data_IF_337581175588
#
_entry.id   IF_337581175588
#
_cell.length_a   1.000
_cell.length_b   1.000
_cell.length_c   1.000
_cell.angle_alpha   90.00
_cell.angle_beta   90.00
_cell.angle_gamma   90.00
#
_symmetry.space_group_name_H-M   'P 1'
#
loop_
_entity.id
_entity.type
_entity.pdbx_description
1 polymer ?
#
# COMPACT_ATOMS: atom_id res chain seq x y z
N UNK A 1 -5.87 8.11 6.51
CA UNK A 1 -5.48 8.70 6.05
C UNK A 1 -7.35 9.79 6.92
N UNK A 2 -8.35 9.10 7.81
CA UNK A 2 -8.98 9.62 9.10
C UNK A 2 -8.11 9.95 9.82
N UNK A 3 -7.07 8.91 10.33
CA UNK A 3 -6.25 9.00 11.59
C UNK A 3 -5.37 9.94 11.28
N UNK A 4 -4.81 10.74 10.35
CA UNK A 4 -3.96 11.16 9.75
C UNK A 4 -4.45 12.98 10.23
N UNK A 5 -5.69 12.64 9.19
CA UNK A 5 -5.94 13.90 9.80
C UNK A 5 -7.08 14.36 10.68
N UNK A 6 -7.19 13.45 11.19
CA UNK A 6 -8.07 14.29 13.14
C UNK A 6 -6.48 14.63 13.93
N UNK A 7 -5.54 13.35 13.69
CA UNK A 7 -4.28 14.02 14.36
C UNK A 7 -3.53 15.59 13.76
N UNK A 8 -3.62 15.87 12.34
CA UNK A 8 -3.75 17.06 11.79
C UNK A 8 -4.16 18.11 12.40
N UNK A 9 -5.60 18.16 12.89
CA UNK A 9 -6.60 18.40 13.59
C UNK A 9 -6.82 18.62 14.61
N UNK A 10 -5.68 18.42 15.80
CA UNK A 10 -5.99 18.08 16.93
C UNK A 10 -7.85 17.44 17.65
N UNK A 11 -7.91 16.27 16.59
CA UNK A 11 -9.50 16.24 16.98
C UNK A 11 -9.20 14.61 18.05
N UNK A 12 -10.08 14.40 18.90
CA UNK A 12 -10.30 13.55 19.15
C UNK A 12 -11.41 12.28 18.72
N UNK A 13 -11.11 10.91 19.35
CA UNK A 13 -12.40 10.21 19.27
C UNK A 13 -11.98 8.59 18.60
N UNK A 14 -12.45 7.94 17.36
CA UNK A 14 -12.07 7.11 17.05
C UNK A 14 -12.95 6.57 15.63
N UNK A 15 -11.95 5.81 14.74
CA UNK A 15 -12.43 5.11 13.20
C UNK A 15 -12.53 4.02 12.97
N UNK A 16 -13.14 3.41 12.44
CA UNK A 16 -13.89 1.76 12.54
C UNK A 16 -14.02 1.60 10.71
N UNK A 17 -13.55 0.52 10.24
CA UNK A 17 -14.57 -0.12 8.88
C UNK A 17 -15.74 -0.68 9.33
N UNK A 18 -16.25 -0.75 8.55
CA UNK A 18 -17.58 -1.94 7.93
C UNK A 18 -17.59 -2.68 7.12
N UNK A 19 -18.03 -3.63 6.40
CA UNK A 19 -17.77 -4.73 5.09
C UNK A 19 -18.32 -3.18 4.38
N UNK A 20 -18.79 -2.34 4.35
CA UNK A 20 -19.14 -1.08 3.39
C UNK A 20 -19.11 -0.03 3.62
N UNK A 21 -18.58 0.69 4.82
CA UNK A 21 -18.80 1.81 5.37
C UNK A 21 -17.50 2.26 6.46
N UNK A 22 -17.34 3.57 6.14
CA UNK A 22 -16.48 3.60 7.41
C UNK A 22 -17.25 4.54 8.06
N UNK A 23 -17.26 4.04 9.81
CA UNK A 23 -17.87 5.27 10.91
C UNK A 23 -16.72 5.75 11.67
N UNK A 24 -16.85 7.40 12.02
CA UNK A 24 -16.14 8.28 12.43
C UNK A 24 -16.46 9.05 13.29
N UNK A 25 -16.45 9.34 14.47
CA UNK A 25 -17.04 9.90 15.89
C UNK A 25 -15.71 10.86 16.06
N UNK A 26 -15.54 12.18 15.91
CA UNK A 26 -14.33 13.63 15.95
C UNK A 26 -15.30 13.89 17.31
N UNK A 27 -14.37 14.80 17.97
CA UNK A 27 -14.53 15.74 19.05
C UNK A 27 -13.46 16.68 18.80
N UNK A 28 -13.88 17.86 19.19
CA UNK A 28 -12.69 18.92 19.28
C UNK A 28 -13.00 20.59 18.74
N UNK A 29 -12.25 21.70 18.75
CA UNK A 29 -13.17 22.71 18.65
C UNK A 29 -13.64 22.38 17.08
N UNK A 30 -14.44 23.53 17.23
CA UNK A 30 -15.83 24.04 15.80
C UNK A 30 -15.22 23.95 15.08
N UNK A 31 -13.86 24.78 14.56
CA UNK A 31 -13.19 25.48 13.61
C UNK A 31 -12.33 24.04 13.03
N UNK A 32 -11.86 23.25 14.07
CA UNK A 32 -11.18 21.95 13.25
C UNK A 32 -12.10 21.06 12.77
N UNK A 33 -13.03 20.55 13.80
CA UNK A 33 -14.00 19.93 12.95
C UNK A 33 -14.92 20.53 11.41
N UNK A 34 -14.91 21.39 11.12
CA UNK A 34 -15.04 21.90 10.12
C UNK A 34 -14.20 21.74 9.02
N UNK A 35 -12.57 21.83 9.44
CA UNK A 35 -11.86 21.67 8.57
C UNK A 35 -11.51 20.39 8.19
N UNK A 36 -11.62 19.15 9.33
CA UNK A 36 -11.66 18.21 8.86
C UNK A 36 -12.89 17.36 8.19
N UNK A 37 -13.78 17.96 8.40
CA UNK A 37 -14.95 17.73 7.46
C UNK A 37 -14.84 17.98 5.91
N UNK A 38 -14.24 19.58 5.51
CA UNK A 38 -13.94 20.11 4.07
C UNK A 38 -12.89 18.96 3.58
N UNK A 39 -11.68 18.33 4.37
CA UNK A 39 -10.76 17.81 3.85
C UNK A 39 -10.75 16.82 3.27
N UNK A 40 -12.13 16.35 4.49
CA UNK A 40 -12.55 14.55 4.41
C UNK A 40 -13.04 14.83 2.96
N UNK A 41 -13.93 15.89 2.43
CA UNK A 41 -14.96 15.68 0.87
C UNK A 41 -13.94 15.93 0.27
N UNK A 42 -13.11 17.03 0.03
CA UNK A 42 -12.41 18.04 -0.68
C UNK A 42 -11.31 16.79 -1.13
N UNK A 43 -10.16 16.20 -0.41
CA UNK A 43 -9.31 15.55 -0.53
C UNK A 43 -9.17 14.14 -0.32
N UNK A 44 -9.90 13.16 -0.54
CA UNK A 44 -9.88 12.02 0.05
C UNK A 44 -8.71 11.19 -0.50
N UNK A 45 -8.74 10.06 0.01
CA UNK A 45 -7.57 9.64 -0.60
C UNK A 45 -7.38 9.02 -1.96
N UNK A 46 -6.66 8.68 -3.25
CA UNK A 46 -6.65 8.57 -4.59
C UNK A 46 -7.58 7.37 -5.10
N UNK A 47 -7.44 6.23 -3.96
CA UNK A 47 -8.47 5.29 -4.17
C UNK A 47 -9.81 4.77 -3.73
N UNK A 48 -9.87 6.01 -2.91
CA UNK A 48 -11.20 5.71 -1.88
C UNK A 48 -12.70 7.02 -2.82
N UNK A 49 -13.64 6.11 -3.01
CA UNK A 49 -15.19 6.69 -4.05
C UNK A 49 -15.99 6.60 -2.64
N UNK A 50 -16.20 7.99 -2.43
CA UNK A 50 -16.92 8.51 -1.22
C UNK A 50 -18.28 8.50 -1.95
N UNK A 51 -19.30 7.87 -1.82
CA UNK A 51 -20.49 7.69 -2.38
C UNK A 51 -21.10 9.24 -1.49
N UNK A 52 -21.24 8.76 -0.04
CA UNK A 52 -22.50 9.83 0.75
C UNK A 52 -21.60 9.99 2.11
N UNK A 53 -21.91 11.35 2.74
CA UNK A 53 -21.55 11.37 3.87
C UNK A 53 -22.94 11.93 4.87
N UNK A 54 -22.69 11.38 5.78
CA UNK A 54 -24.21 11.53 6.82
C UNK A 54 -23.54 12.07 8.18
N UNK A 55 -23.47 13.31 8.52
CA UNK A 55 -23.57 13.83 9.90
C UNK A 55 -24.33 14.36 10.53
N UNK A 56 -23.96 13.44 12.23
CA UNK A 56 -25.55 13.60 13.15
C UNK A 56 -24.41 14.04 14.60
N UNK A 57 -24.76 15.51 15.03
CA UNK A 57 -24.14 15.24 16.43
C UNK A 57 -24.41 14.83 17.43
N UNK A 58 -23.40 14.83 18.06
CA UNK A 58 -23.66 13.63 19.05
C UNK A 58 -23.11 14.47 20.33
N UNK A 59 -23.58 14.56 21.61
CA UNK A 59 -23.11 14.35 23.05
C UNK A 59 -21.47 14.86 22.95
N UNK A 60 -21.08 15.52 23.62
CA UNK A 60 -19.44 15.19 24.32
C UNK A 60 -19.22 13.90 24.71
N UNK A 61 -18.51 12.97 24.80
CA UNK A 61 -18.33 11.97 25.77
C UNK A 61 -16.91 12.22 26.32
N UNK A 62 -16.07 13.33 25.70
CA UNK A 62 -14.35 13.86 26.42
C UNK A 62 -13.42 12.79 26.04
N UNK A 63 -13.30 12.00 25.07
CA UNK A 63 -12.15 11.09 24.45
C UNK A 63 -10.95 11.91 24.13
N UNK A 64 -9.77 11.36 24.71
CA UNK A 64 -8.48 11.36 25.60
C UNK A 64 -7.51 11.63 24.02
N UNK A 65 -7.50 10.68 23.18
CA UNK A 65 -7.12 10.83 22.01
C UNK A 65 -7.82 10.00 20.61
N UNK A 66 -7.15 10.47 19.66
CA UNK A 66 -7.84 9.66 18.26
C UNK A 66 -7.42 7.98 18.30
N UNK A 67 -8.31 7.38 18.01
CA UNK A 67 -7.90 5.24 18.22
C UNK A 67 -8.65 4.83 16.54
N UNK A 68 -7.79 4.12 16.41
CA UNK A 68 -8.43 3.29 15.39
C UNK A 68 -9.26 1.91 15.86
N UNK A 69 -10.19 1.88 15.24
CA UNK A 69 -11.14 0.28 16.57
C UNK A 69 -11.32 -0.65 15.20
N UNK A 70 -11.18 -1.84 15.14
CA UNK A 70 -11.42 -3.15 14.95
C UNK A 70 -12.44 -3.05 14.12
N UNK A 71 -11.80 -3.50 12.67
CA UNK A 71 -13.10 -3.97 11.77
C UNK A 71 -14.47 -4.77 12.18
N UNK A 72 -15.53 -4.04 12.33
CA UNK A 72 -16.36 -5.20 12.44
C UNK A 72 -17.04 -5.94 11.19
N UNK A 73 -17.21 -7.05 11.16
CA UNK A 73 -16.93 -7.89 10.13
C UNK A 73 -19.17 -7.67 10.00
N UNK A 74 -19.37 -7.79 9.46
CA UNK A 74 -21.46 -7.80 9.45
C UNK A 74 -21.12 -9.44 8.80
N UNK A 75 -22.43 -10.39 8.96
CA UNK A 75 -22.53 -11.40 8.16
C UNK A 75 -23.08 -10.99 7.23
N UNK A 76 -22.69 -11.96 6.13
CA UNK A 76 -23.31 -11.61 4.38
C UNK A 76 -22.64 -10.61 3.99
N UNK A 77 -22.07 -9.62 4.08
CA UNK A 77 -20.92 -8.53 3.25
C UNK A 77 -19.90 -9.03 2.89
N UNK A 78 -19.88 -8.72 1.19
CA UNK A 78 -18.70 -9.96 0.82
C UNK A 78 -17.64 -8.26 0.72
N UNK A 79 -16.44 -8.52 1.22
CA UNK A 79 -15.15 -7.23 1.25
C UNK A 79 -14.84 -8.01 -0.36
N UNK A 80 -14.69 -6.62 -1.16
CA UNK A 80 -14.23 -6.43 -2.61
C UNK A 80 -12.77 -5.86 -2.37
N UNK A 81 -12.16 -7.01 -3.09
CA UNK A 81 -10.93 -7.14 -3.24
C UNK A 81 -10.73 -6.00 -4.52
N UNK A 82 -9.31 -4.98 -4.40
CA UNK A 82 -9.55 -3.82 -4.53
C UNK A 82 -8.54 -4.43 -5.83
N UNK A 83 -8.40 -4.32 -7.50
CA UNK A 83 -7.42 -4.53 -8.11
C UNK A 83 -5.83 -4.34 -7.79
N UNK A 84 -5.19 -4.40 -8.56
CA UNK A 84 -3.85 -4.26 -8.40
C UNK A 84 -3.40 -2.83 -8.88
N UNK A 85 -2.54 -2.00 -8.17
CA UNK A 85 -2.48 -0.46 -8.43
C UNK A 85 -1.11 -0.18 -8.83
N UNK A 86 -1.30 0.73 -9.87
CA UNK A 86 0.41 1.12 -10.73
C UNK A 86 1.04 1.77 -9.72
N UNK A 87 2.18 1.76 -9.58
CA UNK A 87 2.93 2.61 -8.99
C UNK A 87 2.48 4.08 -8.45
N UNK A 88 2.43 4.40 -7.65
CA UNK A 88 2.19 5.85 -7.30
C UNK A 88 3.65 7.11 -7.50
N UNK A 89 3.10 7.91 -7.51
CA UNK A 89 4.70 9.05 -7.80
C UNK A 89 5.28 9.33 -6.42
N UNK A 90 4.63 9.20 -5.29
CA UNK A 90 5.35 8.86 -4.43
C UNK A 90 6.66 7.60 -4.21
N UNK A 91 6.47 6.56 -4.62
CA UNK A 91 6.97 5.45 -4.73
C UNK A 91 8.15 5.62 -5.73
N UNK A 92 7.76 6.24 -7.09
CA UNK A 92 8.73 6.14 -7.84
C UNK A 92 9.37 6.65 -7.46
N UNK A 93 9.08 7.88 -7.08
CA UNK A 93 10.10 8.86 -6.64
C UNK A 93 11.55 8.41 -5.44
N UNK A 94 10.77 6.95 -4.25
CA UNK A 94 11.89 6.71 -3.48
C UNK A 94 12.71 5.34 -4.96
N UNK A 95 12.35 5.12 -5.74
CA UNK A 95 12.69 4.15 -6.64
C UNK A 95 13.77 4.80 -7.17
N UNK A 96 13.94 5.95 -7.54
CA UNK A 96 14.80 6.75 -8.03
C UNK A 96 15.55 7.89 -7.48
N UNK A 97 15.42 7.95 -5.86
CA UNK A 97 15.93 8.55 -5.15
C UNK A 97 17.37 7.53 -4.55
N UNK A 98 18.99 8.04 -4.54
CA UNK A 98 19.72 6.85 -4.25
C UNK A 98 19.55 7.39 -3.08
N UNK A 99 19.35 7.95 -2.27
CA UNK A 99 19.29 8.26 -0.81
C UNK A 99 18.33 7.45 -0.33
N UNK A 100 17.41 7.21 -0.86
CA UNK A 100 16.16 6.36 -0.40
C UNK A 100 16.56 4.49 0.18
N UNK A 101 16.04 4.00 1.24
CA UNK A 101 16.78 2.45 1.07
C UNK A 101 15.97 1.52 0.21
N UNK A 102 14.80 1.86 -0.55
CA UNK A 102 14.52 1.27 -1.62
C UNK A 102 14.85 2.03 -2.87
N UNK A 103 16.11 2.37 -3.16
CA UNK A 103 16.64 3.13 -4.20
C UNK A 103 16.78 1.36 -5.10
N UNK A 104 16.38 1.43 -6.82
CA UNK A 104 16.24 0.85 -7.27
C UNK A 104 15.65 -0.83 -7.28
N UNK A 105 14.53 -0.46 -5.94
CA UNK A 105 14.03 -2.04 -5.30
C UNK A 105 12.09 -1.46 -6.10
N UNK A 106 12.30 -2.77 -7.51
CA UNK A 106 11.60 -2.72 -8.04
C UNK A 106 10.01 -2.75 -7.25
N UNK A 107 9.61 -3.73 -6.30
CA UNK A 107 8.42 -4.34 -5.58
C UNK A 107 8.06 -3.08 -4.60
N UNK A 108 8.73 -1.86 -4.66
CA UNK A 108 8.43 -0.41 -4.03
C UNK A 108 6.58 -0.39 -3.63
N UNK A 109 6.20 -0.14 -2.86
CA UNK A 109 4.75 0.05 -2.84
C UNK A 109 4.28 0.56 -1.43
N UNK A 110 3.05 1.64 -1.36
CA UNK A 110 1.99 1.36 -0.09
C UNK A 110 1.16 1.38 -0.01
N UNK A 111 0.32 2.36 0.40
CA UNK A 111 -1.12 2.02 0.75
C UNK A 111 -2.61 2.22 -0.28
N UNK A 112 -1.34 2.82 -1.36
CA UNK A 112 -2.15 3.90 -2.44
C UNK A 112 -1.67 3.14 -3.50
N UNK A 113 -0.52 1.93 -3.73
CA UNK A 113 -0.07 1.64 -4.76
C UNK A 113 0.10 0.45 -5.17
N UNK A 114 0.54 -0.79 -5.73
CA UNK A 114 0.98 -1.93 -5.48
C UNK A 114 0.05 -3.23 -6.11
N UNK A 115 0.40 -4.46 -5.70
CA UNK A 115 -0.39 -5.54 -5.70
C UNK A 115 -1.24 -5.52 -4.71
N UNK A 116 -2.48 -6.17 -4.93
CA UNK A 116 -3.79 -6.62 -4.12
C UNK A 116 -4.18 -8.19 -4.92
N UNK A 117 -4.82 -7.78 -6.16
CA UNK A 117 -5.07 -8.91 -6.64
C UNK A 117 -4.48 -10.41 -6.72
N UNK A 118 -3.52 -9.76 -7.49
CA UNK A 118 -2.38 -11.08 -8.02
C UNK A 118 -1.68 -11.29 -6.48
N UNK A 119 -1.37 -10.76 -5.50
CA UNK A 119 -1.06 -11.07 -4.53
C UNK A 119 -1.80 -12.14 -3.27
N UNK A 120 -3.17 -11.77 -2.87
CA UNK A 120 -3.93 -12.54 -2.48
C UNK A 120 -4.41 -14.14 -2.37
N UNK A 121 -4.28 -14.51 -1.47
CA UNK A 121 -4.57 -16.35 -1.37
C UNK A 121 -6.12 -16.31 -1.08
N UNK A 122 -6.14 -15.69 0.00
CA UNK A 122 -7.44 -15.69 0.61
C UNK A 122 -7.78 -14.25 1.51
N UNK A 123 -9.63 -14.39 1.77
CA UNK A 123 -10.02 -13.60 2.84
C UNK A 123 -10.11 -13.54 3.89
N UNK A 124 -9.94 -12.09 4.96
CA UNK A 124 -9.85 -11.07 4.78
C UNK A 124 -8.49 -11.02 4.08
N UNK A 125 -7.94 -9.55 2.94
CA UNK A 125 -6.69 -9.31 2.61
C UNK A 125 -5.69 -8.80 3.84
N UNK A 126 -4.89 -9.57 4.35
CA UNK A 126 -4.44 -9.97 5.54
C UNK A 126 -2.97 -10.44 5.09
N UNK A 127 -1.92 -9.89 5.30
CA UNK A 127 0.05 -10.29 4.93
C UNK A 127 -0.32 -11.91 4.78
N UNK A 128 -0.49 -12.82 6.06
CA UNK A 128 -0.76 -14.13 6.26
C UNK A 128 -1.37 -14.82 5.25
N UNK A 129 -2.01 -14.09 4.71
CA UNK A 129 -3.19 -14.65 3.82
C UNK A 129 -2.86 -14.01 2.00
N UNK A 130 -1.28 -13.97 1.88
CA UNK A 130 -1.08 -13.50 0.91
C UNK A 130 0.41 -14.17 0.53
N UNK A 131 1.07 -14.40 -1.19
CA UNK A 131 2.14 -14.14 -1.40
C UNK A 131 3.47 -13.66 -0.78
N UNK A 132 3.01 -12.74 0.23
CA UNK A 132 4.08 -12.36 1.03
C UNK A 132 4.49 -12.90 2.08
N UNK A 133 3.54 -13.64 2.56
CA UNK A 133 3.85 -14.52 3.68
C UNK A 133 4.75 -15.20 4.21
N UNK A 134 5.78 -15.42 2.79
CA UNK A 134 7.20 -16.07 3.34
C UNK A 134 8.34 -14.88 3.43
N UNK A 135 7.94 -13.88 3.33
CA UNK A 135 9.30 -12.94 3.60
C UNK A 135 8.58 -11.94 5.06
N UNK A 136 8.91 -12.46 6.31
CA UNK A 136 9.22 -11.47 7.03
C UNK A 136 9.49 -9.81 7.63
N UNK A 137 8.91 -9.64 7.50
CA UNK A 137 8.53 -7.54 7.52
C UNK A 137 10.66 -7.59 8.60
N UNK A 138 11.49 -6.63 8.18
CA UNK A 138 12.84 -6.11 8.83
C UNK A 138 12.32 -5.21 10.16
N UNK A 139 12.75 -4.80 10.73
CA UNK A 139 12.25 -3.71 11.65
C UNK A 139 12.04 -2.40 11.11
N UNK A 140 12.25 -2.20 10.04
CA UNK A 140 12.29 -0.87 9.76
C UNK A 140 10.69 -1.00 8.95
N UNK A 141 10.44 -2.08 7.93
CA UNK A 141 9.18 -2.13 7.40
C UNK A 141 8.30 -2.21 8.49
N UNK A 142 8.24 -3.39 9.76
CA UNK A 142 7.53 -3.53 10.63
C UNK A 142 7.45 -2.02 11.18
N UNK A 143 7.95 -1.25 11.37
CA UNK A 143 7.79 -0.17 12.20
C UNK A 143 6.63 1.01 10.90
N UNK A 144 7.41 0.97 10.03
CA UNK A 144 5.97 1.33 8.68
C UNK A 144 4.76 0.86 9.16
N UNK A 145 4.72 -0.15 8.95
CA UNK A 145 3.76 -0.99 8.31
C UNK A 145 2.66 -0.89 10.02
N UNK A 146 3.15 -0.64 11.55
CA UNK A 146 2.53 -0.62 12.42
C UNK A 146 2.18 1.26 12.53
N UNK A 147 2.57 1.85 12.51
CA UNK A 147 2.49 3.69 11.94
C UNK A 147 1.70 4.16 11.54
N UNK A 148 0.45 4.17 12.17
CA UNK A 148 -0.63 5.06 11.49
C UNK A 148 -0.49 6.01 10.63
N UNK A 149 0.58 6.94 11.22
CA UNK A 149 1.05 8.42 10.25
C UNK A 149 1.81 8.05 9.40
N UNK A 150 2.53 6.35 9.24
CA UNK A 150 3.32 6.22 7.51
C UNK A 150 2.03 5.83 6.11
N UNK A 151 3.24 6.12 5.42
CA UNK A 151 2.24 5.64 3.99
C UNK A 151 2.02 3.96 4.18
N UNK A 152 2.70 3.47 4.68
CA UNK A 152 2.69 2.33 4.36
C UNK A 152 2.07 1.60 5.52
N UNK A 153 1.39 2.37 6.45
CA UNK A 153 0.53 1.77 7.50
C UNK A 153 -0.67 0.70 6.93
N UNK A 154 -0.32 -0.80 7.31
CA UNK A 154 -1.26 -1.56 6.83
C UNK A 154 -1.17 -1.85 5.50
N UNK A 155 0.58 -1.62 4.60
CA UNK A 155 0.36 -1.84 3.07
C UNK A 155 0.78 -3.63 3.54
N UNK A 156 0.15 -4.49 2.91
CA UNK A 156 0.11 -5.72 3.16
C UNK A 156 1.11 -6.27 2.35
N UNK A 157 1.66 -5.47 1.25
CA UNK A 157 3.16 -5.82 0.41
C UNK A 157 4.17 -5.44 0.84
N UNK A 158 4.07 -4.52 2.03
CA UNK A 158 5.12 -4.07 2.03
C UNK A 158 6.86 -4.61 2.53
N UNK A 159 7.90 -4.21 2.04
CA UNK A 159 8.78 -4.78 1.43
C UNK A 159 10.07 -4.02 1.64
N UNK A 160 11.40 -4.36 1.71
CA UNK A 160 12.55 -3.50 0.96
C UNK A 160 13.57 -4.78 0.45
N UNK A 161 14.98 -4.00 -0.32
CA UNK A 161 15.26 -4.89 -0.47
C UNK A 161 16.27 -6.09 0.32
N UNK A 162 16.31 -6.00 1.96
CA UNK A 162 16.27 -6.74 2.62
C UNK A 162 15.64 -7.61 3.06
N UNK A 163 14.51 -7.64 2.95
CA UNK A 163 13.11 -8.64 3.64
C UNK A 163 11.81 -8.83 2.60
N UNK A 164 12.18 -8.44 1.20
CA UNK A 164 10.82 -9.00 0.25
C UNK A 164 11.97 -9.29 -0.76
N UNK A 165 11.10 -9.62 -1.53
CA UNK A 165 11.68 -10.42 -2.88
C UNK A 165 12.73 -9.73 -4.01
N UNK A 166 13.13 -10.84 -4.14
CA UNK A 166 14.21 -10.00 -5.30
C UNK A 166 14.41 -10.75 -6.78
N UNK A 167 15.19 -10.15 -7.51
CA UNK A 167 14.78 -10.61 -9.46
C UNK A 167 15.86 -11.59 -9.27
N UNK A 168 16.15 -11.99 -10.06
CA UNK A 168 16.71 -13.09 -10.20
C UNK A 168 16.74 -13.21 -12.22
N UNK A 169 18.20 -13.42 -12.96
CA UNK A 169 17.97 -13.79 -14.16
C UNK A 169 18.57 -14.90 -14.41
N UNK A 170 17.73 -15.30 -15.42
CA UNK A 170 18.18 -16.85 -15.67
C UNK A 170 18.29 -17.36 -17.50
N UNK A 171 19.17 -17.97 -17.69
CA UNK A 171 19.47 -18.34 -19.23
C UNK A 171 18.04 -18.96 -19.74
N UNK A 172 18.18 -19.62 -21.06
CA UNK A 172 17.23 -20.54 -21.51
C UNK A 172 16.86 -21.51 -21.34
N UNK A 173 17.70 -21.88 -20.76
CA UNK A 173 17.95 -23.84 -19.84
C UNK A 173 17.18 -23.31 -18.60
N UNK A 174 17.19 -22.09 -18.06
CA UNK A 174 16.57 -21.78 -16.12
C UNK A 174 17.81 -21.84 -15.32
N UNK A 175 19.01 -22.13 -15.88
CA UNK A 175 20.20 -21.63 -15.10
C UNK A 175 20.35 -20.09 -14.44
N UNK A 176 20.38 -20.16 -13.25
CA UNK A 176 20.40 -18.83 -12.51
C UNK A 176 21.91 -18.47 -13.56
N UNK A 177 21.91 -17.05 -13.74
CA UNK A 177 23.12 -16.23 -14.16
C UNK A 177 23.59 -15.26 -12.95
N UNK A 178 24.60 -15.17 -12.65
CA UNK A 178 25.03 -14.09 -11.49
C UNK A 178 25.31 -13.32 -11.73
N UNK A 179 24.55 -12.16 -11.11
CA UNK A 179 25.17 -10.59 -12.02
C UNK A 179 24.68 -9.36 -10.25
N UNK A 180 25.85 -8.58 -10.76
CA UNK A 180 25.53 -7.67 -9.48
C UNK A 180 24.32 -6.74 -9.84
N UNK A 181 24.08 -6.23 -10.82
CA UNK A 181 22.43 -5.59 -10.90
C UNK A 181 21.85 -6.61 -12.35
N UNK A 182 20.78 -6.97 -11.80
CA UNK A 182 19.84 -7.83 -12.74
C UNK A 182 19.16 -6.92 -13.82
N UNK A 183 18.68 -5.90 -12.89
CA UNK A 183 18.13 -4.75 -13.76
C UNK A 183 19.13 -4.10 -15.04
N UNK A 184 20.08 -3.86 -14.78
CA UNK A 184 21.27 -3.19 -15.49
C UNK A 184 21.67 -4.20 -16.65
N UNK A 185 21.75 -5.59 -16.04
CA UNK A 185 22.06 -6.54 -17.06
C UNK A 185 20.81 -7.04 -17.90
N UNK A 186 19.68 -7.07 -17.17
CA UNK A 186 18.45 -7.56 -18.84
C UNK A 186 18.60 -6.10 -19.79
N UNK A 187 18.41 -4.75 -19.40
CA UNK A 187 18.36 -3.51 -20.10
C UNK A 187 19.79 -3.68 -20.95
N UNK A 188 21.25 -4.62 -20.26
CA UNK A 188 21.78 -4.73 -21.69
C UNK A 188 21.71 -5.62 -23.04
N UNK A 189 21.33 -7.08 -21.97
CA UNK A 189 20.33 -7.79 -23.00
C UNK A 189 19.34 -7.52 -23.63
N UNK A 190 18.45 -6.40 -23.48
CA UNK A 190 17.90 -5.81 -24.80
C UNK A 190 18.02 -4.92 -25.33
N UNK A 191 19.61 -3.81 -25.03
CA UNK A 191 19.97 -2.99 -25.87
C UNK A 191 21.14 -3.96 -26.80
N UNK A 192 21.36 -5.33 -26.81
CA UNK A 192 22.22 -6.03 -27.66
C UNK A 192 20.93 -6.90 -28.58
N UNK A 193 19.43 -6.26 -28.53
CA UNK A 193 18.73 -7.11 -29.32
C UNK A 193 17.91 -8.74 -29.16
N UNK A 194 18.10 -8.96 -28.10
CA UNK A 194 17.97 -9.81 -27.29
C UNK A 194 16.50 -9.74 -26.17
N UNK A 195 15.73 -11.10 -26.55
CA UNK A 195 14.23 -10.94 -26.24
C UNK A 195 14.69 -11.63 -25.04
N UNK A 196 13.07 -11.05 -23.77
CA UNK A 196 13.20 -10.80 -22.56
C UNK A 196 12.36 -11.61 -22.17
N UNK A 197 11.89 -13.09 -20.97
CA UNK A 197 11.02 -13.64 -20.89
C UNK A 197 10.63 -12.97 -19.60
N UNK A 198 10.23 -11.87 -19.23
CA UNK A 198 9.75 -11.17 -17.63
C UNK A 198 9.17 -11.97 -16.73
N UNK A 199 9.36 -13.06 -15.60
CA UNK A 199 8.39 -13.98 -15.07
C UNK A 199 7.37 -12.87 -13.94
N UNK A 200 6.63 -12.58 -13.93
CA UNK A 200 5.41 -11.49 -12.96
C UNK A 200 4.98 -12.80 -11.83
N UNK A 201 4.07 -11.98 -11.19
CA UNK A 201 3.24 -12.62 -10.93
C UNK A 201 2.32 -13.07 -10.98
N UNK A 202 1.31 -12.42 -11.94
CA UNK A 202 0.36 -13.00 -13.13
C UNK A 202 0.71 -13.77 -14.22
N UNK A 203 1.99 -14.32 -14.63
CA UNK A 203 2.82 -14.60 -15.78
C UNK A 203 3.65 -14.30 -16.19
N UNK A 204 4.07 -14.65 -17.71
CA UNK A 204 5.23 -13.87 -18.45
C UNK A 204 4.80 -12.62 -19.00
N UNK A 205 5.50 -11.63 -19.01
CA UNK A 205 5.69 -10.80 -20.47
C UNK A 205 7.30 -10.96 -21.50
N UNK A 206 6.60 -10.65 -22.55
CA UNK A 206 8.26 -10.64 -23.52
C UNK A 206 8.52 -9.38 -23.56
N UNK A 207 9.49 -9.21 -23.27
CA UNK A 207 10.33 -7.57 -23.33
C UNK A 207 11.90 -7.95 -24.78
N UNK A 208 11.29 -6.84 -25.87
CA UNK A 208 12.29 -6.58 -26.64
C UNK A 208 12.62 -5.01 -26.63
N UNK A 209 13.82 -4.80 -27.65
CA UNK A 209 13.95 -3.54 -27.94
C UNK A 209 13.36 -3.34 -29.60
N UNK A 210 12.58 -1.89 -29.42
CA UNK A 210 11.32 -2.12 -30.26
C UNK A 210 12.08 -0.95 -31.76
N UNK A 211 13.54 -0.52 -31.91
CA UNK A 211 14.16 0.63 -32.08
C UNK A 211 14.33 -0.54 -33.46
#
# INVERSE_FOLDING_TARGET
FVYQLAHEYDLTGWVYNTSGDVTIVVEGKSDNLARFLARLRETPPPQSHIEAITISEQPVVGYQQFEIRHSLAREGEYQLISPDLATCAACTAEIFDSADRRYSYPFTNCTNCGPRFTIIEDIPYDRPRTTMRPFPMCPQCQQEYNNPLDRRFHAQPNACPRCGPSLQLADANGNTITVADVIAAASQLLKQGKILAIKGLGGFLLASDAT
#
